data_IF_552542399058
#
_entry.id   IF_552542399058
#
_cell.length_a   1.000
_cell.length_b   1.000
_cell.length_c   1.000
_cell.angle_alpha   90.00
_cell.angle_beta   90.00
_cell.angle_gamma   90.00
#
_symmetry.space_group_name_H-M   'P 1'
#
loop_
_entity.id
_entity.type
_entity.pdbx_description
1 polymer ?
#
# COMPACT_ATOMS: atom_id res chain seq x y z
N UNK A 1 47.00 12.68 -18.69
CA UNK A 1 45.87 13.41 -18.28
C UNK A 1 44.58 12.53 -18.04
N UNK A 2 44.58 12.10 -17.13
CA UNK A 2 43.94 11.01 -16.67
C UNK A 2 42.43 11.74 -16.40
N UNK A 3 41.09 11.17 -17.24
CA UNK A 3 39.98 11.79 -17.24
C UNK A 3 39.32 10.96 -16.16
N UNK A 4 38.93 11.27 -15.13
CA UNK A 4 38.04 10.31 -13.92
C UNK A 4 36.87 10.15 -14.24
N UNK A 5 36.40 9.35 -14.67
CA UNK A 5 35.24 9.00 -15.19
C UNK A 5 34.65 9.04 -14.09
N UNK A 6 33.07 9.70 -13.33
CA UNK A 6 31.53 9.91 -12.34
C UNK A 6 31.15 8.43 -12.83
N UNK A 7 31.46 7.62 -12.11
CA UNK A 7 30.47 6.51 -11.64
C UNK A 7 29.16 7.34 -11.45
N UNK A 8 28.04 7.41 -12.30
CA UNK A 8 26.81 7.98 -11.96
C UNK A 8 26.49 6.57 -11.14
N UNK A 9 25.78 7.12 -9.94
CA UNK A 9 25.07 5.86 -9.05
C UNK A 9 24.05 5.75 -9.85
N UNK A 10 23.53 4.87 -10.42
CA UNK A 10 22.22 4.61 -10.81
C UNK A 10 21.57 4.46 -10.03
N UNK A 11 20.94 5.54 -9.14
CA UNK A 11 18.96 5.44 -8.79
C UNK A 11 18.18 4.91 -9.37
N UNK A 12 17.85 3.55 -9.13
CA UNK A 12 16.45 2.99 -9.96
C UNK A 12 15.91 4.04 -10.20
N UNK A 13 14.97 4.80 -11.04
CA UNK A 13 13.76 5.28 -11.41
C UNK A 13 13.03 4.15 -10.76
N UNK A 14 11.84 4.96 -9.93
CA UNK A 14 10.87 4.08 -9.35
C UNK A 14 10.09 3.73 -10.59
N UNK A 15 8.83 3.04 -10.55
CA UNK A 15 8.31 2.13 -11.39
C UNK A 15 7.24 3.46 -11.65
N UNK A 16 7.01 3.50 -13.18
CA UNK A 16 6.36 4.99 -13.78
C UNK A 16 4.71 4.32 -14.59
N UNK A 17 3.81 4.68 -14.39
CA UNK A 17 2.62 4.56 -15.49
C UNK A 17 3.03 5.64 -16.24
N UNK A 18 3.04 4.90 -17.47
CA UNK A 18 3.55 5.78 -19.09
C UNK A 18 2.33 5.18 -19.69
N UNK A 19 1.69 6.40 -20.66
CA UNK A 19 1.17 5.48 -22.10
C UNK A 19 2.68 5.29 -22.93
N UNK A 20 2.28 4.27 -23.58
CA UNK A 20 3.07 3.66 -24.39
C UNK A 20 3.14 4.01 -25.93
N UNK A 21 3.48 4.28 -26.72
CA UNK A 21 3.19 4.08 -28.09
C UNK A 21 3.10 2.87 -28.96
N UNK A 22 2.68 1.92 -29.34
CA UNK A 22 2.47 0.92 -30.63
C UNK A 22 3.50 1.17 -31.77
N UNK A 23 3.38 2.35 -32.29
CA UNK A 23 4.06 2.85 -33.32
C UNK A 23 4.66 4.01 -33.84
N UNK A 24 5.74 4.25 -34.78
CA UNK A 24 6.89 5.64 -34.79
C UNK A 24 5.52 6.70 -34.75
N UNK A 25 4.12 6.38 -35.54
CA UNK A 25 3.49 7.54 -35.91
C UNK A 25 2.45 8.18 -33.98
N UNK A 26 1.54 7.18 -33.27
CA UNK A 26 1.71 7.44 -32.27
C UNK A 26 3.12 7.84 -31.35
N UNK A 27 4.53 7.49 -31.29
CA UNK A 27 5.15 8.11 -30.88
C UNK A 27 5.59 9.97 -30.90
N UNK A 28 5.82 9.57 -32.49
CA UNK A 28 5.41 11.44 -32.89
C UNK A 28 4.09 12.20 -32.33
N UNK A 29 3.05 11.83 -32.27
CA UNK A 29 2.13 12.56 -31.75
C UNK A 29 2.30 12.31 -30.44
N UNK A 30 2.12 11.75 -29.27
CA UNK A 30 2.70 11.91 -28.06
C UNK A 30 4.03 13.10 -27.90
N UNK A 31 5.15 13.01 -28.81
CA UNK A 31 5.97 13.49 -28.79
C UNK A 31 5.60 15.19 -29.10
N UNK A 32 5.07 15.37 -30.20
CA UNK A 32 4.20 16.78 -30.62
C UNK A 32 3.23 17.26 -29.45
N UNK A 33 3.09 16.43 -28.97
CA UNK A 33 1.44 16.90 -27.89
C UNK A 33 0.60 16.93 -28.96
N UNK A 34 -0.20 15.96 -29.75
CA UNK A 34 -0.96 15.76 -30.76
C UNK A 34 -2.01 14.99 -30.10
N UNK A 35 -1.55 14.35 -28.79
CA UNK A 35 -2.54 13.12 -28.57
C UNK A 35 -3.07 13.86 -27.19
N UNK A 36 -4.78 13.62 -27.37
CA UNK A 36 -5.51 14.21 -26.70
C UNK A 36 -5.26 13.53 -25.15
N UNK A 37 -4.03 13.71 -23.88
CA UNK A 37 -4.09 13.05 -23.11
C UNK A 37 -5.31 13.43 -21.97
N UNK A 38 -5.91 14.37 -21.60
CA UNK A 38 -7.03 14.85 -20.45
C UNK A 38 -8.30 13.64 -21.04
N UNK A 39 -8.61 13.49 -21.94
CA UNK A 39 -9.94 12.46 -22.77
C UNK A 39 -9.37 11.67 -21.97
N UNK A 40 -7.71 10.76 -23.02
CA UNK A 40 -7.87 9.22 -22.04
C UNK A 40 -7.74 9.55 -20.43
N UNK A 41 -7.24 10.24 -19.86
CA UNK A 41 -7.18 10.24 -18.42
C UNK A 41 -8.69 10.70 -17.77
N UNK A 42 -9.44 11.27 -18.32
CA UNK A 42 -11.10 11.55 -18.16
C UNK A 42 -12.33 10.39 -18.47
N UNK A 43 -11.87 9.79 -19.91
CA UNK A 43 -13.08 8.72 -20.09
C UNK A 43 -12.55 7.09 -20.25
N UNK A 44 -10.84 7.22 -20.37
CA UNK A 44 -10.63 5.81 -20.65
C UNK A 44 -10.08 5.02 -18.96
N UNK A 45 -9.38 5.93 -18.25
CA UNK A 45 -8.99 5.24 -16.50
C UNK A 45 -9.96 4.94 -15.93
N UNK A 46 -11.19 5.94 -15.83
CA UNK A 46 -12.21 5.55 -15.17
C UNK A 46 -12.66 4.17 -15.65
N UNK A 47 -13.23 4.02 -16.58
CA UNK A 47 -13.51 2.72 -17.59
C UNK A 47 -12.26 1.40 -16.80
N UNK A 48 -11.27 1.44 -17.34
CA UNK A 48 -10.38 0.33 -16.70
C UNK A 48 -10.16 0.44 -15.29
N UNK A 49 -10.34 1.05 -14.26
CA UNK A 49 -10.31 0.91 -12.97
C UNK A 49 -11.65 0.36 -12.42
N UNK A 50 -12.56 0.79 -13.11
CA UNK A 50 -13.78 0.10 -12.71
C UNK A 50 -14.01 -0.94 -13.19
N UNK A 51 -13.71 -1.33 -14.44
CA UNK A 51 -13.65 -2.67 -14.99
C UNK A 51 -13.14 -3.70 -13.96
N UNK A 52 -12.02 -3.77 -13.88
CA UNK A 52 -11.23 -4.62 -12.81
C UNK A 52 -11.81 -4.47 -11.31
N UNK A 53 -11.97 -3.57 -10.60
CA UNK A 53 -12.84 -3.27 -9.57
C UNK A 53 -14.33 -4.24 -9.41
N UNK A 54 -15.54 -4.14 -10.59
CA UNK A 54 -16.41 -4.94 -10.67
C UNK A 54 -16.10 -6.54 -11.06
N UNK A 55 -15.16 -6.58 -11.89
CA UNK A 55 -14.68 -8.23 -11.85
C UNK A 55 -14.10 -8.70 -10.89
N UNK A 56 -13.26 -8.30 -10.06
CA UNK A 56 -13.30 -8.75 -8.90
C UNK A 56 -14.41 -8.59 -7.74
N UNK A 57 -15.44 -7.94 -7.73
CA UNK A 57 -16.39 -8.04 -6.77
C UNK A 57 -17.36 -9.39 -7.38
N UNK A 58 -17.80 -9.25 -8.71
CA UNK A 58 -18.57 -9.83 -9.36
C UNK A 58 -18.65 -11.35 -9.29
N UNK A 59 -16.86 -11.90 -8.74
CA UNK A 59 -16.10 -13.07 -8.83
C UNK A 59 -16.00 -13.44 -9.99
N UNK A 60 -15.72 -12.59 -11.37
CA UNK A 60 -15.02 -13.19 -13.06
C UNK A 60 -14.02 -13.73 -12.62
N UNK A 61 -12.97 -13.42 -12.14
CA UNK A 61 -11.38 -13.98 -11.47
C UNK A 61 -11.85 -15.32 -11.28
N UNK A 62 -12.68 -16.05 -9.77
CA UNK A 62 -13.00 -17.11 -9.30
C UNK A 62 -13.61 -17.84 -10.53
N UNK A 63 -14.76 -17.41 -11.36
CA UNK A 63 -14.95 -17.91 -11.92
C UNK A 63 -14.48 -19.32 -13.34
N UNK A 64 -12.89 -18.27 -13.77
CA UNK A 64 -11.99 -18.74 -14.54
C UNK A 64 -10.98 -19.50 -13.57
N UNK A 65 -11.03 -19.85 -12.19
CA UNK A 65 -10.26 -20.11 -11.70
C UNK A 65 -9.32 -21.23 -11.90
N UNK A 66 -10.80 -22.52 -12.49
CA UNK A 66 -10.47 -24.08 -12.55
C UNK A 66 -9.80 -24.29 -13.79
N UNK A 67 -9.95 -23.59 -14.69
CA UNK A 67 -9.62 -23.36 -16.30
C UNK A 67 -9.85 -22.30 -17.42
N UNK A 68 -9.74 -22.84 -18.55
CA UNK A 68 -10.39 -22.08 -19.98
C UNK A 68 -11.97 -22.18 -19.79
N UNK A 69 -12.43 -21.01 -19.89
CA UNK A 69 -14.25 -20.65 -19.83
C UNK A 69 -14.60 -19.93 -21.49
N UNK A 70 -15.10 -20.62 -21.17
CA UNK A 70 -16.35 -19.70 -22.81
C UNK A 70 -17.19 -18.75 -21.89
N UNK A 71 -17.74 -17.70 -23.24
CA UNK A 71 -18.92 -17.07 -22.54
C UNK A 71 -20.45 -17.47 -21.95
N UNK A 72 -20.34 -18.33 -22.35
CA UNK A 72 -21.37 -19.44 -22.51
C UNK A 72 -22.05 -19.69 -20.53
N UNK A 73 -20.45 -20.44 -20.29
CA UNK A 73 -19.69 -20.88 -19.39
C UNK A 73 -20.01 -19.51 -18.14
N UNK A 74 -19.24 -18.68 -18.24
CA UNK A 74 -19.23 -17.72 -17.68
C UNK A 74 -20.54 -17.23 -17.33
N UNK A 75 -21.65 -16.83 -18.15
CA UNK A 75 -23.18 -16.59 -18.06
C UNK A 75 -23.36 -17.60 -16.84
N UNK A 76 -23.79 -18.58 -17.07
CA UNK A 76 -23.97 -19.59 -16.49
C UNK A 76 -23.75 -19.28 -15.05
N UNK A 77 -22.17 -19.10 -14.71
CA UNK A 77 -21.65 -19.25 -13.23
C UNK A 77 -22.00 -18.25 -12.51
N UNK A 78 -22.02 -16.91 -13.38
CA UNK A 78 -22.11 -15.75 -12.60
C UNK A 78 -23.48 -14.86 -12.76
N UNK A 79 -24.53 -15.55 -13.75
CA UNK A 79 -26.04 -14.85 -13.45
C UNK A 79 -25.90 -13.11 -14.39
N UNK A 80 -24.64 -12.97 -15.26
CA UNK A 80 -24.81 -12.40 -15.91
C UNK A 80 -24.91 -11.62 -17.29
N UNK A 81 -25.45 -10.44 -17.82
CA UNK A 81 -25.75 -10.36 -19.02
C UNK A 81 -24.80 -11.00 -19.62
N UNK A 82 -24.90 -11.70 -20.87
CA UNK A 82 -24.14 -11.91 -21.90
C UNK A 82 -23.43 -10.89 -22.63
N UNK A 83 -24.02 -10.28 -23.21
CA UNK A 83 -23.41 -8.87 -23.94
C UNK A 83 -22.63 -8.04 -23.11
N UNK A 84 -22.64 -7.61 -21.70
CA UNK A 84 -22.02 -6.75 -21.16
C UNK A 84 -21.01 -7.59 -20.41
N UNK A 85 -21.04 -8.60 -20.14
CA UNK A 85 -19.89 -9.72 -19.69
C UNK A 85 -19.07 -10.05 -20.93
N UNK A 86 -19.45 -10.00 -22.19
CA UNK A 86 -18.47 -9.99 -23.09
C UNK A 86 -17.32 -9.11 -23.68
N UNK A 87 -18.23 -7.66 -23.47
CA UNK A 87 -17.35 -6.16 -23.80
C UNK A 87 -16.49 -6.22 -22.51
N UNK A 88 -16.78 -6.56 -20.64
CA UNK A 88 -15.50 -6.53 -19.57
C UNK A 88 -14.81 -8.14 -19.99
N UNK A 89 -15.09 -8.79 -20.53
CA UNK A 89 -13.93 -9.81 -20.86
C UNK A 89 -13.03 -9.54 -21.86
N UNK A 90 -13.82 -8.91 -23.03
CA UNK A 90 -12.99 -8.62 -23.90
C UNK A 90 -11.80 -7.16 -23.50
N UNK A 91 -12.64 -6.10 -22.55
CA UNK A 91 -11.07 -5.13 -21.81
C UNK A 91 -10.64 -5.71 -20.95
N UNK A 92 -10.50 -6.41 -19.91
CA UNK A 92 -10.02 -7.27 -19.07
C UNK A 92 -8.93 -8.08 -20.05
N UNK A 93 -9.04 -8.59 -21.04
CA UNK A 93 -8.17 -9.22 -21.89
C UNK A 93 -7.04 -8.50 -22.36
N UNK A 94 -7.50 -7.35 -22.92
CA UNK A 94 -6.90 -6.25 -23.18
C UNK A 94 -6.04 -5.50 -22.63
N UNK A 95 -6.40 -5.47 -21.05
CA UNK A 95 -5.17 -5.31 -19.86
C UNK A 95 -4.43 -6.52 -19.11
N UNK A 96 -4.80 -7.31 -20.19
CA UNK A 96 -3.77 -9.00 -19.71
C UNK A 96 -4.18 -9.67 -18.36
N UNK A 97 -5.59 -9.48 -18.05
CA UNK A 97 -5.97 -10.30 -17.11
C UNK A 97 -6.03 -11.95 -17.86
N UNK A 98 -6.84 -11.60 -19.33
CA UNK A 98 -7.23 -12.79 -19.50
C UNK A 98 -6.58 -12.86 -20.69
N UNK A 99 -6.61 -14.42 -21.64
CA UNK A 99 -5.89 -14.28 -22.38
C UNK A 99 -7.23 -15.23 -23.82
N UNK A 100 -7.30 -15.00 -24.65
CA UNK A 100 -8.37 -15.50 -25.31
C UNK A 100 -7.92 -16.43 -26.75
N UNK A 101 -8.37 -17.83 -26.56
CA UNK A 101 -8.25 -18.57 -27.56
C UNK A 101 -9.00 -19.47 -28.04
N UNK A 102 -9.26 -20.34 -28.92
CA UNK A 102 -10.45 -21.21 -29.16
C UNK A 102 -11.76 -21.18 -28.55
N UNK A 103 -12.23 -19.75 -28.60
CA UNK A 103 -13.61 -19.29 -28.28
C UNK A 103 -13.61 -19.68 -26.15
N UNK A 104 -12.17 -19.37 -25.78
CA UNK A 104 -12.00 -19.06 -24.28
C UNK A 104 -11.08 -18.43 -23.82
N UNK A 105 -11.83 -17.58 -22.27
CA UNK A 105 -10.89 -17.16 -21.81
C UNK A 105 -10.11 -17.94 -21.01
N UNK A 106 -8.79 -17.63 -20.66
CA UNK A 106 -7.69 -18.15 -19.56
C UNK A 106 -7.39 -17.17 -18.90
N UNK A 107 -7.21 -17.07 -17.66
CA UNK A 107 -6.59 -16.67 -16.70
C UNK A 107 -5.22 -16.22 -17.15
N UNK A 108 -4.68 -15.18 -17.04
CA UNK A 108 -2.89 -15.18 -16.80
C UNK A 108 -2.33 -15.13 -15.88
N UNK A 109 -0.74 -15.65 -15.71
CA UNK A 109 -0.45 -15.52 -14.12
C UNK A 109 -0.59 -14.78 -13.68
N UNK A 110 -0.60 -13.49 -13.77
CA UNK A 110 -0.51 -12.11 -12.96
C UNK A 110 -1.77 -12.29 -12.76
N UNK A 111 -3.13 -12.09 -13.21
CA UNK A 111 -4.42 -12.29 -12.27
C UNK A 111 -4.55 -13.47 -11.95
N UNK A 112 -3.74 -14.23 -12.07
CA UNK A 112 -4.04 -16.06 -11.25
C UNK A 112 -3.33 -15.30 -9.48
N UNK A 113 -2.33 -14.89 -9.88
CA UNK A 113 -1.43 -14.33 -8.44
C UNK A 113 -1.85 -13.13 -7.50
N UNK A 114 -2.57 -12.51 -8.32
CA UNK A 114 -3.24 -10.74 -7.81
C UNK A 114 -4.32 -10.30 -7.75
N UNK A 115 -5.40 -11.50 -8.56
CA UNK A 115 -6.51 -11.15 -8.61
C UNK A 115 -7.53 -12.25 -7.80
N UNK A 116 -7.14 -13.47 -7.76
CA UNK A 116 -8.16 -14.74 -7.45
C UNK A 116 -7.60 -14.15 -5.63
N UNK A 117 -9.30 -14.36 -4.97
CA UNK A 117 -9.10 -14.47 -3.41
C UNK A 117 -7.63 -15.28 -2.76
N UNK A 118 -7.67 -16.33 -3.20
CA UNK A 118 -7.32 -17.35 -2.31
C UNK A 118 -5.74 -17.65 -2.19
N UNK A 119 -5.34 -16.49 -3.57
CA UNK A 119 -3.53 -16.57 -3.49
C UNK A 119 -2.93 -16.28 -2.08
N UNK A 120 -1.47 -16.09 -1.81
CA UNK A 120 -1.17 -16.03 -0.85
C UNK A 120 -0.33 -14.35 -0.95
N UNK A 121 -0.67 -13.77 -2.61
CA UNK A 121 -0.41 -12.59 -3.21
C UNK A 121 -1.14 -11.45 -3.20
N UNK A 122 -2.56 -12.14 -3.53
CA UNK A 122 -3.98 -11.58 -3.73
C UNK A 122 -4.08 -9.98 -2.94
N UNK A 123 -4.60 -9.34 -3.82
CA UNK A 123 -4.88 -7.72 -3.88
C UNK A 123 -6.76 -7.64 -4.36
N UNK A 124 -7.34 -8.98 -3.79
CA UNK A 124 -8.94 -9.52 -3.96
C UNK A 124 -9.29 -8.04 -3.23
N UNK A 125 -8.80 -8.71 -2.29
CA UNK A 125 -9.65 -7.85 -1.08
C UNK A 125 -9.57 -6.01 -1.50
N UNK A 126 -8.44 -5.65 -1.62
CA UNK A 126 -8.02 -4.12 -1.60
C UNK A 126 -9.37 -3.83 -3.00
N UNK A 127 -9.26 -4.26 -4.22
CA UNK A 127 -10.23 -4.05 -5.40
C UNK A 127 -11.29 -4.21 -5.00
N UNK A 128 -12.01 -5.53 -3.94
CA UNK A 128 -13.31 -5.49 -3.49
C UNK A 128 -13.70 -4.00 -2.43
N UNK A 129 -12.62 -3.52 -1.73
CA UNK A 129 -12.82 -2.18 -1.19
C UNK A 129 -12.90 -1.33 -1.84
N UNK A 130 -12.22 -1.18 -2.90
CA UNK A 130 -11.93 -0.07 -3.66
C UNK A 130 -13.24 0.05 -4.39
N UNK A 131 -14.08 -1.11 -4.86
CA UNK A 131 -15.29 -1.16 -5.23
C UNK A 131 -16.26 -0.37 -4.60
N UNK A 132 -16.53 -1.50 -3.23
CA UNK A 132 -17.59 -0.80 -2.87
C UNK A 132 -18.01 0.40 -1.62
N UNK A 133 -16.45 0.84 -1.26
CA UNK A 133 -16.12 1.94 -0.37
C UNK A 133 -15.29 3.34 -0.94
N UNK A 134 -14.57 2.65 -1.42
CA UNK A 134 -13.57 3.99 -2.00
C UNK A 134 -13.35 4.45 -2.82
N UNK A 135 -14.02 4.16 -3.67
CA UNK A 135 -15.27 4.80 -5.08
C UNK A 135 -15.99 5.71 -4.73
N UNK A 136 -16.71 6.10 -4.04
CA UNK A 136 -17.40 6.88 -3.18
C UNK A 136 -16.92 8.15 -2.41
N UNK A 137 -15.78 7.64 -1.99
CA UNK A 137 -15.16 8.90 -1.60
C UNK A 137 -14.37 10.12 -2.64
N UNK A 138 -14.04 9.63 -3.59
CA UNK A 138 -13.77 10.35 -5.17
C UNK A 138 -14.73 11.07 -5.09
N UNK A 139 -15.85 10.86 -4.98
CA UNK A 139 -16.84 11.88 -4.65
C UNK A 139 -16.88 13.55 -4.15
N UNK A 140 -15.94 13.14 -2.79
CA UNK A 140 -16.23 14.37 -1.69
C UNK A 140 -15.04 14.97 -2.66
N UNK A 141 -13.61 15.10 -3.65
CA UNK A 141 -13.14 15.42 -4.39
C UNK A 141 -12.87 16.90 -4.08
N UNK A 142 -14.11 17.44 -4.62
CA UNK A 142 -14.85 18.59 -5.03
C UNK A 142 -14.66 19.87 -3.58
N UNK A 143 -15.40 19.09 -3.24
CA UNK A 143 -15.49 19.66 -1.28
C UNK A 143 -13.68 19.87 -0.39
N UNK A 144 -12.92 18.63 -0.62
CA UNK A 144 -11.57 19.01 -0.21
C UNK A 144 -10.91 20.13 -0.95
N UNK A 145 -10.92 19.71 -2.12
CA UNK A 145 -10.63 20.85 -3.00
C UNK A 145 -10.50 22.11 -2.38
N UNK A 146 -11.75 22.39 -2.07
CA UNK A 146 -12.70 23.71 -1.46
C UNK A 146 -12.15 23.81 -0.10
N UNK A 147 -12.09 23.00 0.97
CA UNK A 147 -12.13 23.20 2.16
C UNK A 147 -10.83 22.88 3.10
N UNK A 148 -10.03 21.63 2.09
CA UNK A 148 -8.75 21.04 2.83
C UNK A 148 -9.04 20.16 3.42
N UNK A 149 -10.51 19.69 3.67
CA UNK A 149 -10.90 18.88 4.64
C UNK A 149 -10.82 17.72 4.00
N UNK A 150 -10.18 16.30 4.85
CA UNK A 150 -10.52 15.14 4.57
C UNK A 150 -11.74 14.50 5.01
N UNK A 151 -12.49 13.40 4.44
CA UNK A 151 -13.58 12.88 5.23
C UNK A 151 -13.12 11.89 5.92
N UNK A 152 -12.11 11.68 6.81
CA UNK A 152 -11.88 11.23 8.25
C UNK A 152 -12.44 9.70 8.15
N UNK A 153 -12.07 8.95 7.29
CA UNK A 153 -12.80 7.86 6.80
C UNK A 153 -13.28 6.49 8.00
N UNK A 154 -12.27 6.72 9.27
CA UNK A 154 -12.37 5.60 9.99
C UNK A 154 -13.53 5.77 10.85
N UNK A 155 -14.13 7.30 10.71
CA UNK A 155 -15.16 7.84 11.74
C UNK A 155 -16.96 8.16 10.87
N UNK A 156 -16.09 7.18 9.74
CA UNK A 156 -17.56 6.99 8.69
C UNK A 156 -18.00 5.39 8.10
N UNK A 157 -16.75 4.59 8.55
CA UNK A 157 -17.58 3.37 7.93
C UNK A 157 -18.27 2.61 8.74
N UNK A 158 -19.11 1.90 8.39
CA UNK A 158 -20.18 1.46 8.41
C UNK A 158 -19.56 -0.14 8.85
N UNK A 159 -20.14 -1.45 9.48
CA UNK A 159 -19.72 -2.42 10.58
C UNK A 159 -19.31 -3.31 9.30
N UNK A 160 -20.12 -2.86 8.18
CA UNK A 160 -20.03 -3.96 6.85
C UNK A 160 -18.78 -3.68 5.67
N UNK A 161 -18.22 -1.93 6.03
CA UNK A 161 -17.78 -1.22 5.45
C UNK A 161 -15.69 -1.45 6.16
N UNK A 162 -16.32 -1.97 7.67
CA UNK A 162 -14.77 -2.31 8.06
C UNK A 162 -14.56 -3.34 8.03
N UNK A 163 -15.43 -4.19 7.49
CA UNK A 163 -15.22 -5.99 7.33
C UNK A 163 -14.19 -5.92 5.94
N UNK A 164 -15.02 -5.06 4.49
CA UNK A 164 -13.80 -4.67 3.62
C UNK A 164 -12.60 -4.18 3.55
N UNK A 165 -12.36 -3.03 4.53
CA UNK A 165 -11.39 -2.56 5.53
C UNK A 165 -9.99 -3.33 5.46
N UNK A 166 -10.44 -4.12 6.43
CA UNK A 166 -9.57 -5.11 6.99
C UNK A 166 -9.00 -6.19 6.23
N UNK A 167 -9.85 -7.01 5.22
CA UNK A 167 -9.89 -7.47 4.29
C UNK A 167 -8.83 -7.52 3.37
N UNK A 168 -8.62 -5.89 2.78
CA UNK A 168 -8.14 -5.06 2.02
C UNK A 168 -6.49 -4.73 2.64
N UNK A 169 -6.78 -3.80 3.82
CA UNK A 169 -5.65 -4.13 4.80
C UNK A 169 -5.00 -4.78 4.90
N UNK A 170 -5.21 -6.35 4.90
CA UNK A 170 -4.96 -8.07 4.66
C UNK A 170 -3.84 -7.97 3.56
N UNK A 171 -5.00 -7.85 2.69
CA UNK A 171 -4.56 -7.93 1.06
C UNK A 171 -3.23 -7.11 0.96
N UNK A 172 -3.18 -6.12 1.16
CA UNK A 172 -2.36 -4.56 0.60
C UNK A 172 -0.89 -5.18 1.35
N UNK A 173 -1.03 -5.62 2.64
CA UNK A 173 0.22 -5.64 3.66
C UNK A 173 1.25 -7.28 2.92
N UNK A 174 0.06 -8.23 2.44
CA UNK A 174 0.51 -9.47 2.32
C UNK A 174 1.79 -9.54 1.64
N UNK A 175 2.08 -8.28 -0.17
CA UNK A 175 3.16 -8.28 -0.53
C UNK A 175 4.26 -7.44 -0.19
N UNK A 176 3.97 -6.21 0.56
CA UNK A 176 4.68 -5.67 1.38
C UNK A 176 5.71 -6.60 2.46
N UNK A 177 4.66 -7.08 3.65
CA UNK A 177 5.81 -7.74 4.34
C UNK A 177 5.87 -8.59 4.25
N UNK A 178 6.34 -8.94 2.98
CA UNK A 178 7.64 -10.23 2.61
C UNK A 178 8.84 -9.04 2.11
N UNK A 179 8.52 -8.14 1.40
CA UNK A 179 9.08 -7.18 1.25
C UNK A 179 10.21 -6.68 2.47
N UNK A 180 9.50 -6.66 3.30
CA UNK A 180 9.67 -5.59 4.40
C UNK A 180 10.70 -6.05 4.67
N UNK A 181 10.24 -7.33 5.34
CA UNK A 181 11.04 -8.77 6.02
C UNK A 181 12.63 -8.79 5.51
N UNK A 182 12.56 -8.71 4.50
CA UNK A 182 13.82 -8.90 3.42
C UNK A 182 14.75 -7.51 3.77
N UNK A 183 14.01 -6.89 3.45
CA UNK A 183 14.86 -5.67 3.37
C UNK A 183 15.11 -4.24 4.18
N UNK A 184 14.17 -4.83 5.07
CA UNK A 184 14.03 -3.87 6.49
C UNK A 184 15.32 -3.76 7.32
N UNK A 185 16.13 -2.73 7.42
CA UNK A 185 17.34 -2.13 7.95
C UNK A 185 17.12 -2.93 9.54
N UNK A 186 17.09 -3.44 10.39
CA UNK A 186 17.43 -4.14 11.63
C UNK A 186 18.58 -4.51 11.75
N UNK A 187 19.03 -4.93 13.40
CA UNK A 187 19.59 -5.30 13.68
C UNK A 187 19.63 -7.16 13.81
N UNK A 188 20.51 -7.71 13.41
CA UNK A 188 20.27 -8.80 13.01
C UNK A 188 19.97 -9.73 14.55
N UNK A 189 20.22 -9.03 15.92
CA UNK A 189 20.79 -9.51 17.00
C UNK A 189 19.44 -8.91 17.63
N UNK A 190 18.84 -8.53 17.47
CA UNK A 190 17.42 -7.61 17.80
C UNK A 190 16.26 -8.89 18.50
N UNK A 191 15.78 -8.57 19.34
CA UNK A 191 15.37 -9.41 20.51
C UNK A 191 13.82 -8.47 21.01
N UNK A 192 13.40 -7.40 20.26
CA UNK A 192 12.54 -7.00 21.15
C UNK A 192 11.94 -5.76 19.97
N UNK A 193 10.40 -5.37 19.74
CA UNK A 193 9.77 -4.80 18.27
C UNK A 193 8.57 -4.27 19.12
N UNK A 194 8.96 -2.78 18.83
CA UNK A 194 6.95 -2.22 19.00
C UNK A 194 6.67 -2.10 17.63
N UNK A 195 5.74 -2.67 17.34
CA UNK A 195 4.59 -2.03 16.14
C UNK A 195 3.86 -0.91 16.67
N UNK A 196 3.78 0.01 15.93
CA UNK A 196 2.69 1.40 16.64
C UNK A 196 1.47 1.18 15.43
N UNK A 197 0.75 0.73 15.54
CA UNK A 197 -0.81 1.13 15.47
C UNK A 197 -0.73 -0.24 13.71
N UNK A 198 -0.10 -1.32 14.29
CA UNK A 198 0.39 -2.49 13.40
C UNK A 198 -0.66 -3.55 13.29
N UNK A 199 -1.97 -3.14 13.90
CA UNK A 199 -3.08 -3.83 13.10
C UNK A 199 -3.24 -5.51 13.31
N UNK A 200 -3.42 -5.87 12.41
CA UNK A 200 -3.10 -7.36 11.75
C UNK A 200 -1.75 -7.96 11.91
N UNK A 201 -0.81 -7.16 12.13
CA UNK A 201 0.32 -7.26 12.64
C UNK A 201 1.60 -8.66 11.20
N UNK A 202 1.15 -8.28 10.13
CA UNK A 202 2.23 -8.61 9.04
C UNK A 202 3.33 -8.30 9.14
N UNK A 203 4.09 -6.93 9.21
CA UNK A 203 5.08 -6.76 9.17
C UNK A 203 6.24 -7.37 10.53
N UNK A 204 5.23 -7.28 11.51
CA UNK A 204 5.91 -7.95 12.98
C UNK A 204 6.31 -9.45 12.67
N UNK A 205 5.02 -10.08 12.20
CA UNK A 205 4.63 -11.59 11.42
C UNK A 205 6.24 -11.71 10.59
N UNK A 206 6.70 -10.86 9.93
CA UNK A 206 7.80 -10.77 8.98
C UNK A 206 8.65 -10.76 9.44
N UNK A 207 9.05 -10.35 10.12
CA UNK A 207 10.42 -9.91 11.00
C UNK A 207 10.82 -10.99 11.85
N UNK A 208 9.53 -11.21 12.91
CA UNK A 208 9.50 -12.50 13.90
C UNK A 208 10.09 -14.00 13.17
N UNK A 209 9.07 -14.03 11.89
CA UNK A 209 10.03 -15.41 11.13
C UNK A 209 11.10 -15.13 10.69
N UNK A 210 11.89 -13.89 10.51
CA UNK A 210 13.25 -13.85 10.15
C UNK A 210 14.32 -14.14 11.34
N UNK A 211 13.70 -13.34 12.22
CA UNK A 211 14.57 -13.42 13.30
C UNK A 211 13.98 -13.93 14.39
N UNK A 212 14.68 -15.42 14.81
CA UNK A 212 14.12 -16.38 15.71
C UNK A 212 13.53 -15.88 17.18
N UNK A 213 14.66 -15.13 17.49
CA UNK A 213 14.94 -14.90 19.17
C UNK A 213 13.82 -12.94 18.71
N UNK A 214 13.21 -12.95 18.06
CA UNK A 214 12.65 -11.54 18.56
C UNK A 214 11.19 -12.08 18.77
N UNK A 215 10.67 -11.03 19.40
CA UNK A 215 8.93 -10.60 19.96
C UNK A 215 8.55 -9.37 19.55
N UNK A 216 7.63 -9.26 19.30
CA UNK A 216 6.87 -8.12 18.62
C UNK A 216 5.92 -7.64 19.49
N UNK A 217 5.69 -6.19 20.28
CA UNK A 217 4.17 -5.90 20.54
C UNK A 217 3.63 -4.84 19.64
N UNK A 218 2.31 -5.36 18.94
CA UNK A 218 1.56 -4.07 18.35
C UNK A 218 0.32 -3.38 19.63
N UNK A 219 1.08 -2.14 19.63
CA UNK A 219 0.91 -0.88 20.04
C UNK A 219 -0.90 -0.70 19.27
N UNK A 220 -1.92 -0.94 19.47
CA UNK A 220 -3.58 -0.04 19.02
C UNK A 220 -4.11 -0.51 19.69
N UNK A 221 -5.30 0.69 19.28
CA UNK A 221 -6.47 1.04 19.81
C UNK A 221 -7.35 0.05 19.97
N UNK A 222 -7.80 -0.25 21.24
CA UNK A 222 -8.29 -1.18 21.37
C UNK A 222 -9.88 -1.78 20.77
N UNK A 223 -10.49 -0.95 20.05
CA UNK A 223 -11.32 -1.24 19.26
C UNK A 223 -10.86 -1.54 17.26
N UNK A 224 -9.51 -1.30 16.93
CA UNK A 224 -8.82 -2.02 16.02
C UNK A 224 -8.23 -3.16 16.39
N UNK A 225 -7.72 -3.40 17.56
CA UNK A 225 -7.35 -5.15 17.83
C UNK A 225 -8.36 -5.99 18.22
N UNK A 226 -9.67 -5.74 18.55
CA UNK A 226 -10.85 -6.15 18.49
C UNK A 226 -11.17 -6.93 17.13
N UNK A 227 -10.90 -6.17 15.97
CA UNK A 227 -10.82 -6.85 14.52
C UNK A 227 -9.35 -7.12 13.90
N UNK A 228 -8.26 -7.45 14.43
CA UNK A 228 -7.33 -7.42 14.15
C UNK A 228 -6.46 -8.96 14.60
N UNK A 229 -6.89 -8.94 15.94
CA UNK A 229 -6.81 -10.03 16.86
C UNK A 229 -6.64 -11.12 16.15
N UNK A 230 -8.19 -12.14 15.34
CA UNK A 230 -8.57 -13.09 14.85
C UNK A 230 -7.84 -12.90 13.66
N UNK A 231 -7.01 -12.26 13.08
CA UNK A 231 -6.29 -12.17 11.41
C UNK A 231 -4.66 -12.30 11.94
N UNK A 232 -4.43 -12.00 13.05
CA UNK A 232 -2.93 -11.91 13.76
C UNK A 232 -3.03 -13.71 14.07
N UNK A 233 -4.26 -13.74 14.91
CA UNK A 233 -3.76 -15.74 15.41
C UNK A 233 -3.59 -16.12 14.36
N UNK A 234 -4.22 -16.37 13.11
CA UNK A 234 -4.02 -16.94 11.99
C UNK A 234 -2.33 -16.95 11.62
N UNK A 235 -1.90 -16.32 11.45
CA UNK A 235 -0.17 -16.16 11.31
C UNK A 235 0.06 -17.35 12.15
N UNK A 236 0.13 -17.96 13.44
CA UNK A 236 0.46 -19.21 13.96
C UNK A 236 2.08 -18.79 15.03
N UNK A 237 1.90 -17.59 15.34
CA UNK A 237 3.14 -17.20 15.83
C UNK A 237 3.25 -17.31 17.63
N UNK A 238 1.89 -17.42 18.24
CA UNK A 238 1.25 -17.23 19.34
C UNK A 238 1.66 -16.18 20.49
N UNK A 239 2.29 -16.37 21.28
CA UNK A 239 2.97 -15.13 22.25
C UNK A 239 4.10 -14.49 21.83
N UNK A 240 4.85 -15.04 20.48
CA UNK A 240 5.68 -13.54 19.72
C UNK A 240 5.19 -12.75 19.46
N UNK A 241 4.26 -12.55 18.86
CA UNK A 241 3.60 -11.26 18.48
C UNK A 241 2.47 -11.17 18.94
N UNK A 242 2.17 -10.26 19.72
CA UNK A 242 1.37 -9.73 20.70
C UNK A 242 0.59 -8.56 20.67
N UNK A 243 -0.94 -8.36 20.93
CA UNK A 243 -1.18 -6.89 21.08
C UNK A 243 -1.25 -6.41 21.89
N UNK A 244 -1.36 -4.95 22.34
CA UNK A 244 -1.16 -4.50 23.26
C UNK A 244 -2.51 -3.28 23.30
N UNK A 245 -3.26 -2.66 23.86
CA UNK A 245 -3.97 -2.07 23.50
C UNK A 245 -3.39 -0.54 24.10
N UNK A 246 -3.92 0.58 23.47
CA UNK A 246 -2.76 1.64 23.61
C UNK A 246 -3.39 2.48 22.58
N UNK A 247 -2.70 3.99 22.95
CA UNK A 247 -3.12 5.12 22.12
C UNK A 247 -1.55 5.71 21.76
N UNK A 248 -1.19 5.69 20.54
CA UNK A 248 0.40 6.18 19.92
C UNK A 248 0.31 7.58 20.37
N UNK A 249 -0.68 8.55 20.64
CA UNK A 249 -0.53 9.46 20.83
C UNK A 249 -0.53 10.08 22.59
N UNK A 250 -0.99 9.19 23.02
CA UNK A 250 -0.93 9.73 24.69
C UNK A 250 -0.31 8.85 25.50
N UNK A 251 -0.12 7.64 25.25
CA UNK A 251 0.62 6.86 26.17
C UNK A 251 1.95 6.78 25.77
N UNK A 252 2.86 5.96 27.05
CA UNK A 252 4.38 5.86 27.03
C UNK A 252 4.98 4.46 26.49
N UNK A 253 6.13 4.56 25.59
CA UNK A 253 6.20 3.64 24.88
C UNK A 253 7.51 3.26 25.70
N UNK A 254 7.69 3.82 26.80
CA UNK A 254 8.75 3.22 27.92
C UNK A 254 10.17 4.09 27.56
N UNK A 255 11.24 3.33 27.89
CA UNK A 255 12.97 3.81 28.13
C UNK A 255 13.83 2.73 27.51
N UNK A 256 14.72 2.82 26.43
CA UNK A 256 15.60 1.83 26.27
C UNK A 256 15.04 0.22 26.18
N UNK A 257 13.85 0.05 25.71
CA UNK A 257 13.20 -1.49 25.93
C UNK A 257 12.76 -1.50 24.49
N UNK A 258 13.29 -0.81 23.66
CA UNK A 258 12.98 -2.08 21.76
C UNK A 258 14.32 -1.89 21.21
N UNK A 259 14.66 -2.91 20.09
CA UNK A 259 15.79 -2.82 19.19
C UNK A 259 14.79 -2.30 17.99
N UNK A 260 13.77 -2.56 17.85
CA UNK A 260 13.11 -2.20 16.68
C UNK A 260 12.06 -1.49 17.01
N UNK A 261 11.29 -0.16 16.66
CA UNK A 261 10.16 0.45 16.67
C UNK A 261 9.75 0.96 15.33
N UNK A 262 8.61 0.22 14.75
CA UNK A 262 7.79 0.18 13.61
C UNK A 262 6.55 1.63 13.52
N UNK A 263 6.70 2.39 12.75
CA UNK A 263 5.44 2.82 12.58
C UNK A 263 5.23 2.61 10.62
N UNK A 264 3.95 2.16 10.27
CA UNK A 264 3.67 1.61 8.99
C UNK A 264 2.46 2.06 8.55
N UNK A 265 2.01 3.06 7.52
CA UNK A 265 0.78 3.15 7.11
C UNK A 265 -0.21 3.83 8.14
N UNK A 266 0.64 4.52 9.37
CA UNK A 266 -0.30 5.56 10.24
C UNK A 266 0.34 7.08 10.49
N UNK A 267 1.27 7.26 9.85
CA UNK A 267 2.17 9.03 9.74
C UNK A 267 1.42 9.84 9.43
N UNK A 268 0.30 9.03 7.95
CA UNK A 268 -0.61 10.41 7.25
C UNK A 268 -1.90 10.80 8.34
N UNK A 269 -1.95 10.29 9.01
CA UNK A 269 -3.75 9.83 10.07
C UNK A 269 -3.10 11.27 11.10
N UNK A 270 -1.70 11.16 11.27
CA UNK A 270 -1.06 11.95 12.23
C UNK A 270 -0.56 13.86 11.22
N UNK A 271 -1.32 14.84 12.58
CA UNK A 271 -0.43 15.95 12.11
C UNK A 271 1.25 16.02 12.63
N UNK A 272 1.88 16.63 11.53
CA UNK A 272 3.18 17.15 11.69
C UNK A 272 4.05 16.96 13.66
N UNK A 273 3.22 17.80 14.13
CA UNK A 273 3.40 18.28 15.51
C UNK A 273 2.99 16.49 15.94
N UNK A 274 2.09 15.74 15.93
CA UNK A 274 1.75 14.36 16.21
C UNK A 274 2.96 13.43 15.89
N UNK A 275 3.20 13.47 14.90
CA UNK A 275 4.07 12.54 14.12
C UNK A 275 5.69 13.23 14.78
N UNK A 276 5.90 14.52 15.12
CA UNK A 276 7.03 14.58 15.90
C UNK A 276 7.12 13.95 17.35
N UNK A 277 6.06 13.97 18.16
CA UNK A 277 5.66 13.68 19.27
C UNK A 277 6.06 12.18 19.39
N UNK A 278 5.48 11.39 18.86
CA UNK A 278 5.87 9.72 18.56
C UNK A 278 6.64 9.50 18.18
N UNK A 279 7.39 9.96 17.05
CA UNK A 279 8.72 10.03 16.75
C UNK A 279 10.26 10.09 18.34
N UNK A 280 9.64 11.27 18.60
CA UNK A 280 10.49 11.80 20.45
C UNK A 280 10.10 10.39 21.40
N UNK A 281 9.00 10.12 21.84
CA UNK A 281 8.44 8.81 22.09
C UNK A 281 9.22 7.71 21.41
N UNK A 282 9.19 7.40 20.55
CA UNK A 282 10.00 6.18 20.00
C UNK A 282 11.67 5.98 20.24
N UNK A 283 12.72 7.10 19.74
CA UNK A 283 13.65 7.45 20.05
C UNK A 283 13.86 7.32 21.72
N UNK A 284 13.09 7.68 22.90
CA UNK A 284 13.39 7.54 24.31
C UNK A 284 13.63 6.06 24.02
N UNK A 285 12.46 5.10 23.74
CA UNK A 285 12.02 3.98 23.92
C UNK A 285 13.43 2.86 23.19
N UNK A 286 13.71 3.35 22.34
CA UNK A 286 14.69 2.60 21.68
C UNK A 286 15.97 2.36 22.40
N UNK A 287 16.70 1.32 22.71
CA UNK A 287 17.88 0.80 22.85
C UNK A 287 19.02 1.57 22.16
N UNK A 288 19.88 1.42 22.51
CA UNK A 288 21.57 2.42 22.04
C UNK A 288 21.65 1.14 20.93
N UNK A 289 21.68 2.16 19.52
CA UNK A 289 21.76 0.77 18.56
C UNK A 289 20.73 0.52 17.52
N UNK A 290 19.48 0.62 18.30
CA UNK A 290 18.60 0.30 17.73
C UNK A 290 17.56 1.15 16.73
N UNK A 291 16.48 0.91 16.35
CA UNK A 291 16.06 1.43 14.86
C UNK A 291 14.68 2.14 14.74
N UNK A 292 14.35 3.07 14.89
CA UNK A 292 12.90 3.17 14.52
C UNK A 292 12.88 3.47 12.78
N UNK A 293 11.76 3.01 12.67
CA UNK A 293 11.28 2.86 11.22
C UNK A 293 10.10 3.42 10.49
N UNK A 294 9.99 4.65 9.61
CA UNK A 294 8.90 5.08 8.86
C UNK A 294 8.27 4.11 8.13
N UNK A 295 7.39 3.74 7.85
CA UNK A 295 6.78 3.01 6.08
C UNK A 295 6.38 3.28 6.24
N UNK A 296 6.07 4.30 4.79
CA UNK A 296 5.00 4.84 4.26
C UNK A 296 5.18 4.90 2.51
N UNK A 297 4.04 5.56 2.43
CA UNK A 297 3.95 6.05 0.46
C UNK A 297 4.51 7.30 0.99
N UNK A 298 5.31 7.62 -0.14
CA UNK A 298 5.90 9.22 -0.01
C UNK A 298 5.94 10.12 -1.09
N UNK A 299 5.37 11.26 -0.36
CA UNK A 299 5.09 12.42 -1.66
C UNK A 299 6.36 13.10 -1.86
N UNK A 300 6.32 13.78 -2.90
CA UNK A 300 7.18 14.51 -3.16
C UNK A 300 7.65 15.66 -2.79
N UNK A 301 8.94 16.20 -2.21
CA UNK A 301 9.44 16.80 -1.70
C UNK A 301 8.76 17.96 -1.99
N UNK A 302 8.60 19.51 -1.61
CA UNK A 302 8.42 20.94 -1.77
C UNK A 302 9.18 21.28 -2.77
N UNK A 303 8.65 21.64 -3.61
CA UNK A 303 9.61 22.09 -4.66
C UNK A 303 10.65 20.86 -5.59
N UNK A 304 10.51 19.57 -5.57
CA UNK A 304 10.67 18.93 -6.24
C UNK A 304 10.06 18.46 -7.17
N UNK A 305 10.72 17.38 -7.96
CA UNK A 305 9.91 16.98 -9.31
C UNK A 305 8.73 15.75 -8.93
N UNK A 306 7.44 16.06 -9.09
CA UNK A 306 6.62 15.51 -8.98
C UNK A 306 6.85 14.17 -9.72
N UNK A 307 6.13 13.20 -8.72
CA UNK A 307 6.03 11.57 -9.41
C UNK A 307 4.50 11.24 -9.23
N UNK A 308 4.11 10.38 -10.23
CA UNK A 308 2.42 10.43 -10.41
C UNK A 308 2.09 9.39 -8.76
N UNK A 309 2.60 8.35 -8.78
CA UNK A 309 2.56 7.47 -7.40
C UNK A 309 2.26 7.92 -6.17
N UNK A 310 3.32 8.97 -6.16
CA UNK A 310 3.81 9.77 -4.91
C UNK A 310 2.42 10.71 -4.80
N UNK A 311 1.69 11.33 -5.79
CA UNK A 311 1.18 12.77 -5.83
C UNK A 311 -0.06 12.48 -5.87
N UNK A 312 -0.50 10.79 -6.36
CA UNK A 312 -2.21 10.35 -5.97
C UNK A 312 -1.96 9.94 -4.83
N UNK A 313 -1.00 9.33 -4.37
CA UNK A 313 -1.70 8.73 -2.96
C UNK A 313 -1.64 9.79 -1.49
N UNK A 314 -0.77 11.00 -2.35
CA UNK A 314 -0.76 12.19 -1.57
C UNK A 314 -2.10 12.61 -1.33
N UNK A 315 -2.28 12.82 -2.57
CA UNK A 315 -4.03 13.86 -2.58
C UNK A 315 -5.00 12.66 -2.16
N UNK A 316 -5.44 11.15 -2.10
CA UNK A 316 -5.59 10.35 -1.92
C UNK A 316 -5.77 10.30 0.02
N UNK A 317 -4.50 10.12 0.36
CA UNK A 317 -4.76 10.34 2.24
C UNK A 317 -4.87 11.72 2.56
N UNK A 318 -4.98 13.00 1.47
CA UNK A 318 -5.64 14.24 2.43
C UNK A 318 -6.80 14.21 1.85
N UNK A 319 -7.41 13.32 1.02
CA UNK A 319 -9.09 13.19 0.90
C UNK A 319 -9.58 12.52 1.85
N UNK A 320 -8.80 11.34 1.61
CA UNK A 320 -9.54 10.35 3.12
C UNK A 320 -8.97 10.51 4.40
N UNK A 321 -7.73 10.76 5.13
CA UNK A 321 -7.24 10.76 5.95
C UNK A 321 -7.11 12.58 6.76
N UNK A 322 -6.39 12.43 7.90
CA UNK A 322 -6.41 13.76 8.73
C UNK A 322 -5.58 14.57 7.56
N UNK A 323 -4.25 14.15 7.34
CA UNK A 323 -3.13 15.00 7.09
C UNK A 323 -2.43 14.79 5.78
N UNK A 324 -2.70 13.14 5.21
CA UNK A 324 -1.95 12.98 3.80
C UNK A 324 -0.25 12.95 4.50
N UNK A 325 0.57 12.40 3.27
CA UNK A 325 1.55 11.36 2.68
C UNK A 325 2.48 12.99 3.64
N UNK A 326 3.59 12.58 3.74
CA UNK A 326 4.71 13.10 3.93
C UNK A 326 6.29 12.72 3.14
N UNK A 327 7.20 13.98 2.78
CA UNK A 327 8.31 13.53 2.29
C UNK A 327 9.30 12.89 2.91
N UNK A 328 10.19 12.56 2.76
CA UNK A 328 11.68 11.85 3.27
C UNK A 328 12.05 13.24 4.25
N UNK A 329 12.08 14.66 3.82
CA UNK A 329 13.06 15.27 4.25
C UNK A 329 11.95 15.82 5.81
N UNK A 330 11.00 15.84 6.04
CA UNK A 330 9.95 15.33 6.51
C UNK A 330 10.05 14.38 7.88
N UNK A 331 9.95 13.33 7.20
CA UNK A 331 10.13 12.05 8.29
C UNK A 331 11.26 11.97 8.76
N UNK A 332 12.43 12.39 8.16
CA UNK A 332 14.20 12.58 8.01
C UNK A 332 14.46 13.44 9.26
N UNK A 333 13.09 15.44 9.14
CA UNK A 333 13.52 15.91 10.33
C UNK A 333 13.05 15.54 11.72
N UNK A 334 12.27 14.86 11.69
CA UNK A 334 11.25 14.23 13.04
C UNK A 334 12.26 13.39 13.35
N UNK A 335 13.35 12.52 12.95
CA UNK A 335 13.79 11.43 13.59
C UNK A 335 15.33 12.56 13.91
N UNK A 336 15.41 13.42 13.06
CA UNK A 336 17.04 13.92 13.54
C UNK A 336 16.58 15.12 14.63
N UNK A 337 15.57 15.92 14.86
CA UNK A 337 14.94 16.36 15.96
C UNK A 337 14.68 15.59 17.62
N UNK A 338 14.45 14.36 16.98
CA UNK A 338 14.34 13.37 18.29
C UNK A 338 15.89 12.87 18.49
N UNK A 339 16.64 12.99 18.08
CA UNK A 339 17.88 12.85 18.94
C UNK A 339 18.80 11.64 17.57
N UNK A 340 17.78 11.33 16.75
CA UNK A 340 18.28 9.86 16.21
C UNK A 340 19.39 10.23 15.01
N UNK A 341 20.18 9.08 14.38
CA UNK A 341 21.00 9.56 13.42
C UNK A 341 20.51 9.38 12.00
N UNK A 342 21.35 10.71 11.28
CA UNK A 342 20.31 10.83 10.09
C UNK A 342 19.98 9.57 9.27
N UNK A 343 18.80 9.10 8.51
CA UNK A 343 18.13 7.97 8.35
C UNK A 343 18.78 7.58 6.99
N UNK A 344 18.86 6.07 6.94
CA UNK A 344 18.59 5.54 5.54
C UNK A 344 17.59 5.35 4.78
N UNK A 345 17.03 5.42 3.66
CA UNK A 345 15.74 5.39 2.95
C UNK A 345 16.28 3.57 1.99
N UNK A 346 15.54 3.28 2.37
CA UNK A 346 14.97 1.98 1.32
C UNK A 346 13.98 2.09 0.70
N UNK A 347 13.83 2.46 -1.01
CA UNK A 347 12.41 2.30 -1.60
C UNK A 347 12.11 0.46 -1.66
N UNK A 348 11.09 0.42 -2.11
CA UNK A 348 10.56 -0.34 -2.09
C UNK A 348 10.68 -1.44 -3.77
N UNK A 349 11.00 -2.53 -4.35
CA UNK A 349 11.05 -2.86 -5.91
C UNK A 349 9.80 -2.89 -6.45
N UNK A 350 8.49 -3.50 -5.40
CA UNK A 350 7.32 -4.05 -5.73
C UNK A 350 6.56 -3.38 -5.35
N UNK A 351 6.64 -2.10 -5.21
CA UNK A 351 5.62 -1.03 -4.70
C UNK A 351 6.17 0.58 -4.75
N UNK A 352 5.51 1.19 -6.01
CA UNK A 352 6.15 2.53 -6.82
C UNK A 352 6.11 3.39 -5.44
N UNK A 353 6.40 4.24 -5.06
CA UNK A 353 6.26 5.20 -4.48
C UNK A 353 6.12 4.89 -2.82
N UNK A 354 6.48 3.68 -2.08
CA UNK A 354 6.62 3.47 -1.16
C UNK A 354 8.08 3.38 -0.70
N UNK A 355 8.27 3.79 0.75
CA UNK A 355 9.81 3.22 1.18
C UNK A 355 9.52 3.33 2.63
N UNK A 356 10.98 2.76 3.53
CA UNK A 356 11.27 3.11 4.59
C UNK A 356 12.39 3.73 5.13
N UNK A 357 12.10 4.88 5.98
CA UNK A 357 12.87 6.12 6.30
C UNK A 357 13.28 5.55 7.57
N UNK A 358 14.59 5.24 7.89
CA UNK A 358 15.27 4.37 8.93
C UNK A 358 16.13 5.30 9.74
N UNK A 359 15.98 5.14 10.71
CA UNK A 359 16.66 6.43 11.57
C UNK A 359 17.50 5.34 13.00
N UNK A 360 18.60 5.59 13.45
CA UNK A 360 19.41 4.55 14.56
C UNK A 360 19.69 5.51 15.61
N UNK A 361 19.30 4.99 16.90
CA UNK A 361 19.93 5.69 18.26
C UNK A 361 21.59 5.48 18.66
#
# INVERSE_FOLDING_TARGET
MLVRGRLTVFTPSPMQLTISPENPLEWLALRANLAPIPLLHAQVMPVLAKAVLEAADKGVFEAASAGPQTIDQLVQTLGLNKKALGELMGLLTAMGYFTYASEQFTLTRMARRFALKDDPQSVHGMLVFNNRVVWDWLDHLGEYLQTGRGIQYHDTLSADQWRYYQEAMVAATSTEAREFGRRAPVPKTATRMLDIGGSHGQHSVALCKKLPALTATILDLPAAIEQAAPLLARQGLGDRVQHQPGNALTDDFGTNAYDIILLSSLAHHFTPGQNQLVTEKAARALRPGGVFIVNEFIRPAVGGKPELVGSSTDLFYGLSSTAGNYSIDEIGSWQQQAGLKKPKVVWYRTLPGRAMVAARK
#
